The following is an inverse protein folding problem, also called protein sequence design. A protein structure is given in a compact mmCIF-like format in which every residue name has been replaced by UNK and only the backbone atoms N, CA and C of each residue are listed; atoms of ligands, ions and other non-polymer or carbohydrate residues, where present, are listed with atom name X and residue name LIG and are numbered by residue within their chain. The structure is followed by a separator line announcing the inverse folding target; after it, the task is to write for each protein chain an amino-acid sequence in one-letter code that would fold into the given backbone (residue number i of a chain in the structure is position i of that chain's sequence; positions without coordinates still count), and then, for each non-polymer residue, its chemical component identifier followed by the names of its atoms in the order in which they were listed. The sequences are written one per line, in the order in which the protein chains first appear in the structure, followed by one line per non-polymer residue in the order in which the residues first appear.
data_IF_543770252126
#
_entry.id   IF_543770252126
#
_cell.length_a   1.000
_cell.length_b   1.000
_cell.length_c   1.000
_cell.angle_alpha   90.00
_cell.angle_beta   90.00
_cell.angle_gamma   90.00
#
_symmetry.space_group_name_H-M   'P 1'
#
loop_
_entity.id
_entity.type
_entity.pdbx_description
1 polymer ?
#
# COMPACT_ATOMS: atom_id res chain seq x y z
N UNK A 1 18.10 -35.43 -2.73
CA UNK A 1 18.02 -34.91 -1.76
C UNK A 1 16.87 -33.61 -1.82
N UNK A 2 15.68 -33.97 -1.79
CA UNK A 2 14.68 -32.95 -1.94
C UNK A 2 15.06 -32.20 -0.40
N UNK A 3 15.46 -30.80 -0.48
CA UNK A 3 15.55 -29.68 0.47
C UNK A 3 13.89 -29.24 0.63
N UNK A 4 13.53 -30.04 1.72
CA UNK A 4 11.81 -29.73 2.60
C UNK A 4 11.91 -28.26 2.93
N UNK A 5 12.25 -27.50 2.29
CA UNK A 5 12.16 -26.34 2.63
C UNK A 5 10.84 -26.02 3.54
N UNK A 6 10.86 -25.46 4.79
CA UNK A 6 10.01 -25.26 5.98
C UNK A 6 9.08 -24.02 5.13
N UNK A 7 7.85 -24.54 5.51
CA UNK A 7 6.60 -24.03 5.21
C UNK A 7 6.29 -21.69 5.75
N UNK A 8 7.51 -22.09 6.65
CA UNK A 8 7.71 -20.87 7.55
C UNK A 8 7.38 -19.56 6.86
N UNK A 9 7.33 -19.24 5.39
CA UNK A 9 7.70 -18.00 4.57
C UNK A 9 5.75 -18.01 4.93
N UNK A 10 5.54 -18.71 4.19
CA UNK A 10 3.28 -18.40 4.63
C UNK A 10 2.94 -18.55 5.86
N UNK A 11 3.39 -19.25 6.87
CA UNK A 11 3.36 -19.05 7.98
C UNK A 11 3.29 -17.92 8.83
N UNK A 12 4.55 -16.92 8.45
CA UNK A 12 4.87 -15.62 8.88
C UNK A 12 3.93 -14.72 8.26
N UNK A 13 3.74 -15.00 6.95
CA UNK A 13 2.71 -14.13 6.70
C UNK A 13 1.10 -14.15 7.23
N UNK A 14 1.03 -15.44 7.44
CA UNK A 14 -0.75 -15.45 7.99
C UNK A 14 -0.50 -15.20 9.62
N UNK A 15 0.63 -15.13 10.68
CA UNK A 15 0.74 -14.42 11.78
C UNK A 15 0.70 -13.17 11.41
N UNK A 16 1.26 -12.56 10.43
CA UNK A 16 1.43 -11.44 10.87
C UNK A 16 0.13 -10.73 9.83
N UNK A 17 -0.82 -11.09 9.54
CA UNK A 17 -2.05 -10.32 9.42
C UNK A 17 -2.87 -10.79 10.54
N UNK A 18 -2.83 -12.30 10.94
CA UNK A 18 -3.42 -12.19 12.39
C UNK A 18 -3.09 -11.28 13.64
N UNK A 19 -1.74 -11.29 13.89
CA UNK A 19 -1.48 -10.32 15.06
C UNK A 19 -2.11 -8.77 14.05
N UNK A 20 -1.97 -8.28 13.18
CA UNK A 20 -2.53 -7.43 12.99
C UNK A 20 -3.88 -7.04 12.81
N UNK A 21 -4.74 -7.96 12.90
CA UNK A 21 -5.87 -7.82 12.57
C UNK A 21 -6.76 -8.14 14.35
N UNK A 22 -5.70 -8.42 14.85
CA UNK A 22 -5.70 -8.37 16.55
C UNK A 22 -5.95 -7.36 17.48
N UNK A 23 -4.26 -6.75 16.42
CA UNK A 23 -4.48 -5.18 17.08
C UNK A 23 -5.58 -4.28 16.58
N UNK A 24 -6.09 -4.52 16.04
CA UNK A 24 -6.85 -3.28 15.69
C UNK A 24 -8.10 -3.85 16.38
N UNK A 25 -8.46 -5.02 16.41
CA UNK A 25 -9.92 -5.63 17.51
C UNK A 25 -9.23 -5.41 18.57
N UNK A 26 -8.00 -5.56 19.32
CA UNK A 26 -7.99 -4.91 20.81
C UNK A 26 -8.04 -3.85 21.04
N UNK A 27 -7.51 -2.90 19.66
CA UNK A 27 -7.44 -1.65 20.16
C UNK A 27 -8.59 -0.66 20.24
N UNK A 28 -9.77 -1.41 19.30
CA UNK A 28 -10.93 -0.67 19.45
C UNK A 28 -12.03 -0.63 20.93
N UNK A 29 -11.43 -1.31 21.64
CA UNK A 29 -12.05 -1.81 23.07
C UNK A 29 -11.44 -0.25 23.93
N UNK A 30 -10.87 0.19 23.17
CA UNK A 30 -10.28 1.67 23.90
C UNK A 30 -10.55 2.75 23.32
N UNK A 31 -11.15 2.98 22.52
CA UNK A 31 -12.29 4.01 21.79
C UNK A 31 -12.70 4.49 22.42
N UNK A 32 -13.51 3.80 23.73
CA UNK A 32 -14.90 4.26 24.29
C UNK A 32 -14.53 5.32 24.95
N UNK A 33 -15.01 6.92 24.90
CA UNK A 33 -14.54 7.96 25.53
C UNK A 33 -14.58 8.25 26.90
N UNK A 34 -15.87 7.06 27.52
CA UNK A 34 -15.49 7.23 28.95
C UNK A 34 -14.61 6.46 29.79
N UNK A 35 -13.63 5.74 28.47
CA UNK A 35 -12.29 5.19 29.78
C UNK A 35 -11.59 6.44 29.37
N UNK A 36 -11.64 7.45 29.10
CA UNK A 36 -10.51 8.55 28.73
C UNK A 36 -10.64 9.22 30.30
N UNK A 37 -10.45 8.59 31.29
CA UNK A 37 -10.25 9.94 32.22
C UNK A 37 -8.80 9.95 32.66
N UNK A 38 -8.40 11.53 33.38
CA UNK A 38 -7.03 11.67 33.68
C UNK A 38 -6.25 10.98 33.86
N UNK A 39 -6.54 10.44 34.50
CA UNK A 39 -5.84 9.13 35.54
C UNK A 39 -5.43 8.05 34.13
N UNK A 40 -6.08 7.74 33.16
CA UNK A 40 -5.94 6.77 32.22
C UNK A 40 -5.02 7.28 30.91
N UNK A 41 -4.85 8.48 31.04
CA UNK A 41 -3.94 8.84 29.98
C UNK A 41 -2.74 8.96 29.39
N UNK A 42 -1.72 8.79 30.32
CA UNK A 42 -0.61 7.90 30.10
C UNK A 42 -0.38 7.03 29.84
N UNK A 43 -1.74 5.60 30.62
CA UNK A 43 -1.81 4.28 30.01
C UNK A 43 -1.96 4.22 28.50
N UNK A 44 -3.46 4.82 28.40
CA UNK A 44 -3.52 4.49 26.80
C UNK A 44 -2.47 5.17 26.27
N UNK A 45 -1.99 6.05 26.01
CA UNK A 45 -0.75 6.65 25.36
C UNK A 45 0.31 5.68 24.75
N UNK A 46 0.87 4.62 26.26
CA UNK A 46 1.80 3.32 26.35
C UNK A 46 1.39 2.52 25.19
N UNK A 47 -0.37 2.17 25.61
CA UNK A 47 -0.92 1.22 24.57
C UNK A 47 -0.62 1.48 22.87
N UNK A 48 -0.77 2.97 23.00
CA UNK A 48 -0.65 2.97 21.56
C UNK A 48 0.18 3.31 20.87
N UNK A 49 1.38 3.61 21.62
CA UNK A 49 2.70 3.35 21.19
C UNK A 49 2.89 1.81 20.79
N UNK A 50 2.55 1.01 21.57
CA UNK A 50 2.61 -0.50 21.91
C UNK A 50 1.85 -0.88 20.23
N UNK A 51 1.00 -0.31 19.80
CA UNK A 51 0.30 -0.30 18.81
C UNK A 51 1.35 -0.38 17.15
N UNK A 52 1.47 0.59 17.39
CA UNK A 52 2.78 1.30 16.18
C UNK A 52 4.01 0.12 16.40
N UNK A 53 4.42 0.01 17.22
CA UNK A 53 5.71 -1.18 17.78
C UNK A 53 5.14 -2.66 17.06
N UNK A 54 3.88 -3.12 17.22
CA UNK A 54 3.29 -4.55 17.13
C UNK A 54 2.83 -4.26 15.04
N UNK A 55 2.70 -2.95 14.64
CA UNK A 55 1.76 -2.80 13.35
C UNK A 55 3.09 -2.90 12.81
N UNK A 56 4.10 -2.37 12.66
CA UNK A 56 5.59 -2.49 11.64
C UNK A 56 6.32 -3.46 12.25
N UNK A 57 5.97 -4.29 13.21
CA UNK A 57 6.29 -5.67 13.72
C UNK A 57 5.75 -6.74 12.77
N UNK A 58 4.35 -6.48 12.68
CA UNK A 58 2.89 -7.59 11.78
C UNK A 58 3.82 -6.81 9.86
N UNK A 59 4.06 -6.06 9.57
CA UNK A 59 4.54 -5.59 8.22
C UNK A 59 5.93 -5.98 8.21
N UNK A 60 6.89 -6.13 9.09
CA UNK A 60 8.38 -6.58 8.81
C UNK A 60 8.03 -8.21 8.43
N UNK A 61 7.35 -8.96 9.51
CA UNK A 61 6.94 -10.71 9.17
C UNK A 61 6.16 -11.26 7.86
N UNK A 62 5.38 -10.05 7.74
CA UNK A 62 4.54 -9.64 6.19
C UNK A 62 5.49 -9.76 5.20
N UNK A 63 6.30 -8.81 4.87
CA UNK A 63 7.16 -8.53 3.55
C UNK A 63 8.24 -9.76 3.76
N UNK A 64 9.00 -9.99 4.86
CA UNK A 64 9.87 -10.97 5.20
C UNK A 64 9.54 -12.40 4.86
N UNK A 65 8.22 -12.99 5.33
CA UNK A 65 7.25 -13.82 4.96
C UNK A 65 7.28 -14.17 3.37
N UNK A 66 6.76 -12.91 2.52
CA UNK A 66 6.36 -12.92 1.37
C UNK A 66 7.97 -13.14 0.59
N UNK A 67 8.83 -12.48 0.85
CA UNK A 67 10.10 -12.55 0.33
C UNK A 67 10.36 -14.45 0.54
N UNK A 68 10.32 -14.67 1.25
CA UNK A 68 10.95 -16.16 1.94
C UNK A 68 10.27 -17.20 0.41
N UNK A 69 8.96 -16.72 0.66
CA UNK A 69 7.78 -17.92 0.09
C UNK A 69 8.22 -17.49 -1.48
N UNK A 70 8.22 -16.09 -2.07
CA UNK A 70 8.62 -15.85 -2.98
C UNK A 70 10.01 -16.43 -3.83
N UNK A 71 11.18 -16.39 -2.94
CA UNK A 71 12.04 -17.02 -3.11
C UNK A 71 12.15 -18.51 -3.41
N UNK A 72 11.48 -19.32 -2.79
CA UNK A 72 10.94 -20.71 -2.46
C UNK A 72 10.31 -21.02 -3.63
N UNK A 73 9.41 -20.24 -4.35
CA UNK A 73 8.67 -20.71 -5.58
C UNK A 73 8.81 -20.48 -6.60
N UNK A 74 10.58 -19.14 -6.81
CA UNK A 74 11.48 -19.27 -7.98
C UNK A 74 12.03 -20.23 -8.06
N UNK A 75 13.09 -21.13 -6.58
CA UNK A 75 13.69 -21.98 -6.64
C UNK A 75 13.00 -23.33 -7.42
N UNK A 76 11.55 -23.62 -6.72
CA UNK A 76 10.47 -25.12 -7.00
C UNK A 76 10.53 -24.81 -8.42
N UNK A 77 11.04 -23.37 -9.62
CA UNK A 77 10.27 -23.45 -10.57
C UNK A 77 8.73 -24.17 -11.26
N UNK A 78 8.11 -24.00 -10.35
CA UNK A 78 6.83 -25.00 -10.58
C UNK A 78 5.67 -24.60 -11.48
N UNK A 79 4.98 -25.44 -12.06
CA UNK A 79 4.19 -25.07 -13.27
C UNK A 79 2.67 -24.28 -12.45
N UNK A 80 2.36 -24.07 -11.13
CA UNK A 80 1.52 -23.28 -10.59
C UNK A 80 1.30 -21.71 -10.91
N UNK A 81 0.38 -20.85 -10.91
CA UNK A 81 -0.12 -19.40 -10.98
C UNK A 81 0.65 -18.64 -10.15
N UNK A 82 1.16 -18.69 -8.87
CA UNK A 82 2.09 -18.24 -8.25
C UNK A 82 3.17 -18.49 -8.26
N UNK A 83 4.22 -19.51 -8.75
CA UNK A 83 5.37 -19.84 -8.87
C UNK A 83 5.16 -19.33 -10.50
N UNK A 84 4.92 -18.96 -11.31
CA UNK A 84 4.99 -18.40 -12.66
C UNK A 84 4.81 -16.96 -12.57
N UNK A 85 3.95 -16.30 -11.60
CA UNK A 85 4.19 -14.71 -11.05
C UNK A 85 5.33 -14.76 -10.56
N UNK A 86 5.80 -15.40 -9.26
CA UNK A 86 7.54 -15.23 -8.78
C UNK A 86 8.33 -15.42 -10.09
N UNK A 87 8.95 -16.52 -10.41
CA UNK A 87 9.47 -16.02 -11.58
C UNK A 87 9.53 -14.73 -12.66
N UNK A 88 8.22 -14.46 -13.25
CA UNK A 88 8.18 -13.30 -13.86
C UNK A 88 8.87 -12.34 -13.31
N UNK A 89 9.01 -11.70 -11.74
CA UNK A 89 8.94 -10.88 -10.66
C UNK A 89 10.30 -10.87 -10.28
N UNK A 90 10.74 -11.89 -10.39
CA UNK A 90 12.30 -12.02 -9.42
C UNK A 90 13.75 -12.06 -10.51
N UNK A 91 13.17 -11.20 -11.16
CA UNK A 91 14.26 -10.14 -12.50
C UNK A 91 15.10 -9.26 -11.86
N UNK A 92 15.97 -8.63 -11.81
CA UNK A 92 16.29 -7.91 -11.32
C UNK A 92 15.89 -6.29 -12.03
N UNK A 93 15.21 -6.22 -13.23
CA UNK A 93 14.66 -5.03 -13.74
C UNK A 93 13.13 -5.60 -13.29
N UNK A 94 12.30 -6.82 -13.18
CA UNK A 94 11.34 -6.19 -12.59
C UNK A 94 11.24 -5.87 -11.20
N UNK A 95 12.17 -6.22 -10.06
CA UNK A 95 12.37 -5.82 -8.74
C UNK A 95 12.30 -4.25 -8.95
N UNK A 96 13.51 -3.65 -9.74
CA UNK A 96 13.38 -2.24 -10.12
C UNK A 96 12.09 -1.42 -10.66
N UNK A 97 11.82 -2.07 -11.73
CA UNK A 97 10.32 -1.51 -11.47
C UNK A 97 9.60 -1.80 -10.44
N UNK A 98 8.99 -2.67 -9.61
CA UNK A 98 7.85 -2.87 -8.75
C UNK A 98 8.42 -1.64 -7.57
N UNK A 99 9.74 -2.08 -7.13
CA UNK A 99 10.10 -0.82 -6.18
C UNK A 99 10.12 0.91 -6.44
N UNK A 100 10.41 1.63 -7.75
CA UNK A 100 9.96 2.32 -8.28
C UNK A 100 8.77 2.63 -7.98
N UNK A 101 7.92 1.60 -9.02
CA UNK A 101 6.36 2.27 -8.44
C UNK A 101 5.80 2.25 -7.39
N UNK A 102 6.09 1.28 -6.38
CA UNK A 102 5.88 1.07 -5.12
C UNK A 102 6.06 2.18 -4.28
N UNK A 103 7.67 3.30 -4.37
CA UNK A 103 7.74 4.30 -3.63
C UNK A 103 7.05 5.10 -4.23
N UNK A 104 6.97 5.43 -5.88
CA UNK A 104 6.19 6.83 -6.35
C UNK A 104 4.73 6.55 -6.37
N UNK A 105 3.68 5.53 -6.18
CA UNK A 105 2.49 5.20 -5.74
C UNK A 105 2.19 5.33 -4.64
N UNK A 106 3.28 4.79 -3.15
CA UNK A 106 3.01 5.36 -2.34
C UNK A 106 2.95 6.30 -1.70
N UNK A 107 4.02 6.97 -2.54
CA UNK A 107 4.35 8.68 -2.22
C UNK A 107 2.87 9.70 -2.73
N UNK A 108 2.52 8.90 -3.68
CA UNK A 108 0.82 9.89 -4.25
C UNK A 108 -0.48 9.60 -3.47
N UNK A 109 -0.53 8.17 -3.15
CA UNK A 109 -1.42 7.86 -2.44
C UNK A 109 -1.87 8.37 -0.85
N UNK A 110 -0.27 8.42 0.04
CA UNK A 110 -0.42 9.37 1.26
C UNK A 110 -0.81 11.09 0.74
N UNK A 111 -0.64 11.54 -0.04
CA UNK A 111 -1.44 12.65 0.06
C UNK A 111 -2.50 12.63 -0.34
N UNK A 112 -3.05 11.91 -1.17
CA UNK A 112 -4.69 11.55 -1.72
C UNK A 112 -5.60 11.16 -0.29
N UNK A 113 -5.24 10.19 0.42
CA UNK A 113 -5.46 9.88 1.96
C UNK A 113 -5.38 10.71 2.73
N UNK A 114 -5.26 11.92 2.87
CA UNK A 114 -5.24 13.09 3.72
C UNK A 114 -4.04 12.20 5.21
N UNK A 115 -2.96 11.90 4.46
CA UNK A 115 -1.97 11.54 5.28
C UNK A 115 -0.60 12.30 5.37
N UNK A 116 -0.43 13.34 4.17
CA UNK A 116 0.02 14.46 4.27
C UNK A 116 -1.04 15.56 4.21
N UNK A 117 -1.22 16.27 5.01
CA UNK A 117 -2.36 17.23 4.81
C UNK A 117 -1.68 18.46 4.96
N UNK A 118 -1.93 19.42 3.92
CA UNK A 118 -1.55 20.59 3.74
C UNK A 118 -3.34 21.57 3.71
N UNK A 119 -2.90 22.31 4.79
CA UNK A 119 -4.08 23.54 4.99
C UNK A 119 -3.55 24.82 4.82
N UNK A 120 -3.97 25.60 3.37
CA UNK A 120 -3.12 26.85 3.70
C UNK A 120 -4.19 28.29 4.28
N UNK A 121 -5.58 27.54 4.60
CA UNK A 121 -6.51 28.33 5.07
C UNK A 121 -6.43 28.44 6.38
N UNK A 122 -5.52 27.33 7.47
CA UNK A 122 -5.61 27.11 8.99
C UNK A 122 -3.93 27.34 8.91
N UNK A 123 -3.93 28.02 10.07
CA UNK A 123 -2.63 28.13 10.80
C UNK A 123 -2.63 27.66 11.89
N UNK A 124 -1.74 26.67 11.95
CA UNK A 124 -1.67 25.27 12.87
C UNK A 124 -1.37 26.04 14.54
N UNK A 125 -0.17 27.11 14.35
CA UNK A 125 -0.34 27.73 15.95
C UNK A 125 -0.83 28.62 15.80
N UNK A 126 -1.86 29.39 15.54
CA UNK A 126 -3.19 30.58 15.94
C UNK A 126 -4.03 29.59 16.08
N UNK A 127 -4.72 28.88 15.70
CA UNK A 127 -6.18 27.77 15.23
C UNK A 127 -6.12 26.72 16.26
N UNK A 128 -4.81 25.74 16.58
CA UNK A 128 -4.96 24.86 17.33
C UNK A 128 -3.49 24.98 18.36
N UNK A 129 -3.04 26.18 18.97
CA UNK A 129 -2.00 26.72 19.65
C UNK A 129 -0.73 25.27 19.46
N UNK A 130 -0.40 24.80 18.08
CA UNK A 130 0.62 23.94 18.17
C UNK A 130 1.49 24.66 18.30
N UNK A 131 3.08 24.03 18.53
CA UNK A 131 4.18 24.37 19.10
C UNK A 131 4.72 23.72 17.72
N UNK A 132 5.31 24.48 16.88
CA UNK A 132 6.31 23.90 15.51
C UNK A 132 7.27 23.97 15.34
N UNK A 133 8.66 22.87 15.59
CA UNK A 133 7.42 21.68 15.22
C UNK A 133 7.04 20.33 16.34
N UNK A 134 6.31 19.82 16.20
CA UNK A 134 5.83 18.85 17.60
C UNK A 134 5.01 18.45 16.65
N UNK A 135 4.73 16.46 17.39
CA UNK A 135 4.20 15.94 17.15
C UNK A 135 3.34 14.91 18.54
N UNK A 136 2.60 14.53 17.78
CA UNK A 136 1.82 13.92 19.32
C UNK A 136 0.80 12.49 18.50
N UNK A 137 0.89 11.84 19.55
CA UNK A 137 -0.11 10.34 19.09
C UNK A 137 -1.52 11.04 19.64
N UNK A 138 -2.50 11.07 19.00
CA UNK A 138 -3.90 10.94 19.51
C UNK A 138 -4.19 9.57 20.02
N UNK A 139 -4.37 9.12 21.23
CA UNK A 139 -5.14 8.05 21.37
C UNK A 139 -6.30 7.20 21.10
N UNK A 140 -7.13 8.64 20.79
CA UNK A 140 -8.59 7.91 20.66
C UNK A 140 -9.70 8.98 19.96
N UNK A 141 -11.08 8.16 19.76
CA UNK A 141 -12.10 9.05 19.66
C UNK A 141 -12.65 9.25 17.92
N UNK A 142 -12.31 8.48 17.72
CA UNK A 142 -12.64 8.18 16.29
C UNK A 142 -13.31 6.92 15.31
N UNK A 143 -13.63 6.42 14.31
CA UNK A 143 -13.91 5.34 13.55
C UNK A 143 -12.85 4.10 14.15
N UNK A 144 -13.39 2.78 14.08
CA UNK A 144 -12.42 1.97 13.62
C UNK A 144 -11.35 1.88 12.64
N UNK A 145 -10.07 1.35 13.20
CA UNK A 145 -9.23 1.43 12.31
C UNK A 145 -8.65 2.96 12.07
N UNK A 146 -9.31 4.15 12.61
CA UNK A 146 -8.70 5.47 12.63
C UNK A 146 -8.41 5.51 13.72
N UNK A 147 -8.40 5.23 14.81
CA UNK A 147 -7.35 5.32 16.35
C UNK A 147 -6.16 3.98 16.34
N UNK A 148 -4.84 4.47 17.23
CA UNK A 148 -4.49 5.77 17.31
C UNK A 148 -4.28 6.02 16.15
N UNK A 149 -3.97 7.94 15.80
CA UNK A 149 -3.65 8.36 15.28
C UNK A 149 -2.37 8.81 15.80
N UNK A 150 -1.32 9.70 14.37
CA UNK A 150 -0.05 10.07 15.02
C UNK A 150 -0.05 11.36 14.24
N UNK A 151 -0.25 12.56 14.92
CA UNK A 151 -0.24 14.02 14.03
C UNK A 151 1.39 14.15 14.34
N UNK A 152 1.73 15.16 13.46
CA UNK A 152 2.87 15.70 13.40
C UNK A 152 2.58 16.97 12.70
N UNK A 153 2.29 18.53 13.16
CA UNK A 153 2.83 19.47 12.53
C UNK A 153 3.85 19.98 12.22
N UNK A 154 4.42 20.19 10.90
CA UNK A 154 5.58 19.89 10.35
C UNK A 154 6.19 21.73 10.16
N UNK A 155 5.08 22.12 9.81
CA UNK A 155 5.01 23.83 9.44
C UNK A 155 3.94 24.44 9.89
N UNK A 156 3.45 26.18 9.94
CA UNK A 156 1.97 26.17 9.81
C UNK A 156 0.99 25.82 9.11
N UNK A 157 1.08 25.38 8.13
CA UNK A 157 -0.10 24.66 7.00
C UNK A 157 0.36 23.62 6.93
N UNK A 158 1.58 22.36 6.97
CA UNK A 158 2.02 21.49 6.79
C UNK A 158 1.87 20.66 7.55
N UNK A 159 0.95 19.17 7.72
CA UNK A 159 0.87 18.47 8.87
C UNK A 159 0.59 17.01 7.92
N UNK A 160 1.29 15.90 9.16
CA UNK A 160 1.33 14.75 8.53
C UNK A 160 0.27 13.81 9.49
N UNK A 161 -0.86 13.23 9.28
CA UNK A 161 -1.59 12.03 9.82
C UNK A 161 -1.26 10.95 9.41
N UNK A 162 -1.14 10.22 10.75
CA UNK A 162 -0.55 9.02 10.07
C UNK A 162 -2.19 8.02 10.51
N UNK A 163 -2.83 7.67 10.06
CA UNK A 163 -4.16 6.65 10.40
C UNK A 163 -3.70 5.35 9.84
N UNK A 164 -3.51 4.63 10.76
CA UNK A 164 -3.44 2.82 10.95
C UNK A 164 -4.04 2.28 9.96
N UNK A 165 -5.38 2.24 9.31
CA UNK A 165 -6.34 2.22 8.77
C UNK A 165 -5.06 2.68 7.24
N UNK A 166 -5.06 3.53 7.19
CA UNK A 166 -4.62 4.25 5.65
C UNK A 166 -3.16 3.80 5.65
N UNK A 167 -2.42 3.51 6.60
CA UNK A 167 -0.74 2.79 6.14
C UNK A 167 -1.33 1.31 5.62
N UNK A 168 -1.96 1.08 6.61
CA UNK A 168 -2.22 -0.63 5.70
C UNK A 168 -2.45 -0.25 4.30
N UNK A 169 -3.81 0.39 4.16
CA UNK A 169 -4.06 0.29 2.51
C UNK A 169 -3.06 1.04 2.07
N UNK A 170 -2.18 2.14 1.76
CA UNK A 170 -1.08 2.43 1.39
C UNK A 170 -0.11 1.47 0.98
N UNK A 171 0.06 0.67 2.23
CA UNK A 171 1.74 -0.48 1.75
C UNK A 171 0.69 -1.74 0.64
N UNK A 172 -0.88 -2.46 1.38
CA UNK A 172 -1.18 -3.45 0.56
C UNK A 172 -1.34 -2.45 -0.92
N UNK A 173 -1.82 -1.47 -1.49
CA UNK A 173 -2.69 -1.16 -2.63
C UNK A 173 -1.01 -1.10 -3.55
N UNK A 174 0.02 -0.16 -2.75
CA UNK A 174 1.32 0.10 -3.58
C UNK A 174 1.65 -0.81 -3.85
N UNK A 175 1.95 -2.08 -2.71
CA UNK A 175 2.40 -3.57 -3.00
C UNK A 175 1.70 -3.94 -4.45
N UNK A 176 0.46 -4.03 -4.24
CA UNK A 176 -0.43 -4.67 -5.38
C UNK A 176 -0.01 -3.78 -7.21
N UNK A 177 -0.42 -2.68 -6.85
CA UNK A 177 0.05 -1.64 -8.50
C UNK A 177 1.75 -1.89 -8.67
N UNK A 178 2.32 -1.92 -7.59
CA UNK A 178 3.97 -2.64 -8.04
C UNK A 178 3.77 -3.72 -8.72
N UNK A 179 3.38 -4.47 -7.83
CA UNK A 179 3.44 -6.47 -8.45
C UNK A 179 2.81 -5.93 -9.91
N UNK A 180 1.51 -5.78 -10.03
CA UNK A 180 1.21 -5.57 -11.55
C UNK A 180 1.81 -4.78 -12.57
N UNK A 181 2.45 -3.75 -12.01
CA UNK A 181 3.44 -3.00 -13.09
C UNK A 181 4.79 -3.76 -13.31
N UNK A 182 5.01 -4.66 -12.76
CA UNK A 182 6.15 -5.33 -13.10
C UNK A 182 5.88 -6.28 -14.09
N UNK A 183 4.89 -7.29 -13.92
CA UNK A 183 4.25 -8.41 -14.25
C UNK A 183 4.26 -7.44 -16.03
N UNK A 184 2.92 -6.20 -15.68
CA UNK A 184 2.75 -6.31 -16.79
C UNK A 184 4.05 -5.69 -17.90
N UNK A 185 4.81 -4.44 -17.48
CA UNK A 185 5.70 -4.12 -18.25
C UNK A 185 6.79 -5.58 -18.51
N UNK A 186 7.23 -6.47 -17.49
CA UNK A 186 7.54 -8.10 -17.93
C UNK A 186 7.29 -8.65 -19.18
N UNK A 187 5.90 -8.72 -19.29
CA UNK A 187 4.84 -9.55 -20.43
C UNK A 187 5.22 -8.53 -21.51
N UNK A 188 5.08 -6.84 -21.36
CA UNK A 188 4.88 -5.98 -22.57
C UNK A 188 6.62 -6.24 -22.94
N UNK A 189 7.10 -6.25 -22.58
CA UNK A 189 8.67 -6.10 -23.37
C UNK A 189 9.29 -7.40 -23.90
N UNK A 190 8.92 -8.33 -23.92
CA UNK A 190 8.86 -9.56 -24.55
C UNK A 190 7.38 -9.85 -25.43
N UNK A 191 6.75 -9.46 -25.48
CA UNK A 191 5.85 -9.23 -26.36
C UNK A 191 6.58 -7.26 -27.52
N UNK A 192 7.61 -7.27 -26.94
CA UNK A 192 8.33 -6.03 -28.25
C UNK A 192 9.56 -6.39 -28.58
N UNK A 193 9.08 -7.70 -29.38
CA UNK A 193 10.54 -7.63 -30.68
C UNK A 193 10.15 -6.51 -31.59
N UNK A 194 9.15 -5.48 -31.23
CA UNK A 194 8.67 -4.62 -33.17
C UNK A 194 8.08 -3.49 -31.80
N UNK A 195 8.61 -2.00 -32.23
CA UNK A 195 7.84 -0.87 -32.20
C UNK A 195 7.49 0.00 -30.78
N UNK A 196 8.24 1.28 -30.71
CA UNK A 196 8.31 2.24 -29.44
C UNK A 196 7.06 2.56 -28.69
N UNK A 197 7.07 2.71 -27.69
CA UNK A 197 5.43 2.84 -27.13
C UNK A 197 5.49 2.79 -25.19
N UNK A 198 6.64 2.81 -24.58
CA UNK A 198 7.12 2.52 -24.00
C UNK A 198 6.95 3.55 -22.18
N UNK A 199 5.91 4.52 -22.70
CA UNK A 199 5.75 5.44 -21.87
C UNK A 199 4.02 5.53 -20.90
N UNK A 200 3.35 5.82 -22.39
CA UNK A 200 1.89 5.77 -22.73
C UNK A 200 1.06 4.71 -22.36
N UNK A 201 1.33 3.14 -22.05
CA UNK A 201 0.85 2.33 -21.40
C UNK A 201 1.38 1.70 -19.96
N UNK A 202 2.35 2.29 -19.90
CA UNK A 202 2.80 2.23 -18.71
C UNK A 202 1.68 3.03 -17.62
N UNK A 203 1.49 4.42 -18.16
CA UNK A 203 0.96 5.36 -17.67
C UNK A 203 -0.29 5.14 -17.75
N UNK A 204 -0.89 4.30 -18.64
CA UNK A 204 -2.39 3.84 -18.40
C UNK A 204 -2.74 3.18 -17.58
N UNK A 205 -1.77 2.03 -17.30
CA UNK A 205 -2.08 0.54 -16.25
C UNK A 205 -1.75 1.79 -15.13
N UNK A 206 -0.69 2.35 -14.71
CA UNK A 206 -0.78 3.14 -13.29
C UNK A 206 -1.98 4.07 -13.13
N UNK A 207 -3.11 4.12 -14.24
CA UNK A 207 -3.82 5.46 -13.72
C UNK A 207 -5.17 4.43 -13.97
N UNK A 208 -5.39 3.37 -14.25
CA UNK A 208 -6.53 2.13 -14.32
C UNK A 208 -6.07 1.86 -13.04
N UNK A 209 -5.19 1.76 -12.10
CA UNK A 209 -5.27 1.17 -10.52
C UNK A 209 -5.84 2.05 -9.61
N UNK A 210 -5.57 3.27 -9.97
CA UNK A 210 -6.04 4.40 -8.74
C UNK A 210 -6.86 5.64 -9.42
N UNK A 211 -8.02 5.74 -10.04
CA UNK A 211 -9.12 6.49 -10.70
C UNK A 211 -8.53 8.20 -10.05
N UNK A 212 -8.61 7.88 -8.52
CA UNK A 212 -8.76 8.92 -7.80
C UNK A 212 -7.31 9.47 -7.99
N UNK A 213 -6.18 8.72 -7.61
CA UNK A 213 -4.93 9.28 -7.97
C UNK A 213 -4.63 10.04 -9.42
N UNK A 214 -5.55 9.58 -10.35
CA UNK A 214 -5.47 10.33 -11.68
C UNK A 214 -5.93 12.12 -11.48
N UNK A 215 -7.46 11.75 -10.69
CA UNK A 215 -7.89 13.22 -10.10
C UNK A 215 -7.38 14.42 -9.42
N UNK A 216 -6.89 13.77 -8.68
CA UNK A 216 -5.98 14.36 -7.81
C UNK A 216 -4.80 14.85 -8.22
N UNK A 217 -3.95 13.92 -9.33
CA UNK A 217 -2.64 14.20 -10.29
C UNK A 217 -2.88 15.54 -10.83
N UNK A 218 -4.04 15.45 -11.80
CA UNK A 218 -4.80 16.38 -12.49
C UNK A 218 -4.89 17.92 -11.93
N UNK A 219 -5.66 17.75 -10.44
CA UNK A 219 -5.91 18.89 -9.83
C UNK A 219 -4.75 19.51 -9.10
N UNK A 220 -3.74 19.01 -9.00
CA UNK A 220 -2.94 19.18 -8.43
C UNK A 220 -1.76 20.06 -9.31
N UNK A 221 -1.33 19.34 -10.36
CA UNK A 221 -0.31 19.39 -11.23
C UNK A 221 -0.79 20.35 -12.57
N UNK A 222 -2.13 19.93 -12.81
CA UNK A 222 -2.56 20.83 -14.14
C UNK A 222 -3.72 21.65 -13.86
N UNK A 223 -4.23 21.89 -12.39
CA UNK A 223 -4.36 23.29 -12.00
C UNK A 223 -5.78 23.68 -12.80
N UNK A 224 -6.77 22.91 -13.74
CA UNK A 224 -7.68 23.51 -14.55
C UNK A 224 -9.30 23.29 -13.38
N UNK A 225 -9.84 23.87 -14.01
CA UNK A 225 -10.82 24.22 -13.43
C UNK A 225 -11.64 22.90 -13.54
N UNK A 226 -10.81 21.80 -14.55
CA UNK A 226 -12.08 20.25 -14.76
C UNK A 226 -11.03 19.82 -13.72
N UNK A 227 -10.20 19.50 -12.96
CA UNK A 227 -8.94 18.91 -12.31
C UNK A 227 -9.66 19.23 -10.96
N UNK A 228 -10.10 20.15 -10.95
CA UNK A 228 -10.86 20.51 -9.15
C UNK A 228 -12.27 20.00 -9.33
N UNK A 229 -12.70 20.25 -10.21
CA UNK A 229 -14.74 19.59 -10.21
C UNK A 229 -14.20 17.94 -10.30
N UNK A 230 -13.53 17.25 -10.75
CA UNK A 230 -13.41 16.35 -11.24
C UNK A 230 -13.00 15.55 -9.84
N UNK A 231 -12.06 15.99 -8.98
CA UNK A 231 -10.96 16.07 -8.06
C UNK A 231 -12.44 15.96 -6.77
N UNK A 232 -13.34 16.92 -6.84
CA UNK A 232 -14.86 16.72 -6.06
C UNK A 232 -15.49 15.43 -6.23
N UNK A 233 -15.96 15.76 -7.85
CA UNK A 233 -16.63 14.53 -7.79
C UNK A 233 -16.02 12.93 -7.39
N UNK A 234 -14.52 12.88 -7.75
CA UNK A 234 -13.65 11.32 -7.14
C UNK A 234 -13.84 11.27 -6.12
N UNK A 235 -13.96 12.62 -4.81
CA UNK A 235 -14.11 12.34 -3.30
C UNK A 235 -15.08 11.78 -3.36
N UNK A 236 -16.46 11.83 -3.72
CA UNK A 236 -17.94 11.43 -3.40
C UNK A 236 -17.75 9.94 -3.64
N UNK A 237 -16.79 9.02 -4.56
CA UNK A 237 -17.08 7.97 -5.00
C UNK A 237 -15.50 7.27 -4.49
N UNK A 238 -15.06 7.87 -3.58
CA UNK A 238 -13.09 7.24 -3.00
C UNK A 238 -14.02 5.60 -2.65
N UNK A 239 -14.81 5.45 -1.85
CA UNK A 239 -15.04 4.34 -0.69
C UNK A 239 -15.39 3.12 -2.17
N UNK A 240 -16.20 3.92 -3.22
CA UNK A 240 -16.53 2.96 -4.19
C UNK A 240 -15.23 2.32 -4.91
N UNK A 241 -14.55 3.45 -5.38
CA UNK A 241 -13.18 2.98 -6.11
C UNK A 241 -12.35 2.32 -5.34
N UNK A 242 -12.33 2.69 -4.18
CA UNK A 242 -11.32 1.63 -3.13
C UNK A 242 -11.97 0.20 -3.23
N UNK A 243 -13.34 -0.32 -3.01
CA UNK A 243 -14.00 -0.95 -2.98
C UNK A 243 -13.42 -1.98 -4.48
N UNK A 244 -13.92 -1.46 -5.48
CA UNK A 244 -13.82 -2.23 -6.86
C UNK A 244 -12.41 -2.47 -7.26
N UNK A 245 -11.25 -1.24 -7.23
CA UNK A 245 -9.99 -1.13 -7.73
C UNK A 245 -9.17 -2.05 -6.35
N UNK A 246 -9.27 -2.67 -5.24
CA UNK A 246 -8.60 -3.72 -4.59
C UNK A 246 -8.78 -5.09 -5.21
N UNK A 247 -9.90 -5.70 -5.23
CA UNK A 247 -10.64 -6.83 -5.86
C UNK A 247 -9.77 -6.71 -7.38
N UNK A 248 -10.21 -5.89 -8.37
CA UNK A 248 -9.33 -6.09 -9.88
C UNK A 248 -7.90 -6.11 -9.50
N UNK A 249 -7.20 -5.33 -8.60
CA UNK A 249 -5.61 -5.22 -8.35
C UNK A 249 -5.52 -6.84 -8.33
N UNK A 250 -6.08 -7.36 -7.02
CA UNK A 250 -6.02 -8.95 -6.48
C UNK A 250 -5.76 -9.81 -7.65
N UNK A 251 -6.90 -9.86 -8.79
CA UNK A 251 -7.44 -10.55 -9.51
C UNK A 251 -6.52 -10.56 -11.04
N UNK A 252 -5.74 -9.16 -11.26
CA UNK A 252 -5.52 -9.00 -12.79
C UNK A 252 -3.64 -9.97 -12.73
N UNK A 253 -2.63 -9.72 -11.64
CA UNK A 253 -2.06 -10.49 -11.73
C UNK A 253 -1.89 -12.00 -11.61
N UNK A 254 -3.03 -12.40 -11.51
CA UNK A 254 -3.57 -13.52 -11.88
C UNK A 254 -4.17 -14.41 -13.09
N UNK A 255 -4.73 -13.17 -13.83
CA UNK A 255 -5.13 -13.17 -15.39
C UNK A 255 -4.07 -12.75 -16.36
N UNK A 256 -2.77 -12.24 -16.03
CA UNK A 256 -1.69 -11.81 -16.68
C UNK A 256 -0.57 -13.45 -16.62
N UNK A 257 -0.58 -13.80 -15.49
CA UNK A 257 0.01 -15.22 -14.91
C UNK A 257 -0.53 -16.23 -15.73
N UNK A 258 -1.72 -16.40 -15.90
CA UNK A 258 -2.47 -17.20 -17.04
C UNK A 258 -1.92 -16.96 -18.04
N UNK A 259 -2.26 -15.79 -18.84
CA UNK A 259 -1.70 -15.47 -20.15
C UNK A 259 -0.11 -15.78 -20.24
N UNK A 260 0.93 -15.45 -19.51
CA UNK A 260 2.01 -15.89 -19.61
C UNK A 260 2.57 -17.78 -19.21
N UNK A 261 1.00 -18.60 -18.97
CA UNK A 261 1.60 -19.73 -19.14
C UNK A 261 1.71 -20.34 -20.44
N UNK A 262 2.71 -21.43 -20.74
CA UNK A 262 2.83 -22.17 -22.25
C UNK A 262 1.69 -22.90 -21.68
N UNK A 263 1.59 -23.67 -22.53
CA UNK A 263 0.22 -25.38 -23.36
C UNK A 263 1.21 -26.37 -22.32
N UNK A 264 2.24 -26.86 -21.92
CA UNK A 264 3.16 -27.50 -21.23
C UNK A 264 2.65 -26.96 -19.70
N UNK A 265 2.62 -25.71 -19.54
CA UNK A 265 2.08 -25.00 -17.66
C UNK A 265 3.70 -24.66 -17.53
N UNK A 266 4.62 -24.58 -18.00
CA UNK A 266 5.73 -23.72 -18.19
C UNK A 266 5.47 -22.11 -18.58
N UNK A 267 6.33 -21.33 -17.74
CA UNK A 267 6.15 -20.07 -17.73
C UNK A 267 7.18 -19.47 -19.11
N UNK A 268 6.00 -18.81 -19.72
CA UNK A 268 6.62 -17.95 -21.38
C UNK A 268 7.99 -17.13 -20.86
N UNK A 269 8.31 -16.73 -19.78
CA UNK A 269 9.33 -15.81 -19.54
C UNK A 269 10.47 -16.86 -18.53
N UNK A 270 11.67 -16.88 -19.08
CA UNK A 270 12.69 -17.47 -18.57
C UNK A 270 13.29 -15.91 -17.64
N UNK A 271 13.53 -16.33 -16.44
CA UNK A 271 13.88 -15.60 -15.42
C UNK A 271 15.45 -15.78 -15.45
N UNK A 272 16.50 -16.40 -16.17
CA UNK A 272 17.46 -16.62 -15.40
C UNK A 272 18.32 -16.29 -17.08
N UNK A 273 17.60 -14.82 -17.81
CA UNK A 273 18.91 -14.31 -18.36
C UNK A 273 18.52 -12.78 -17.51
#
# INVERSE_FOLDING_TARGET
MEEKYPSSGKKLIVLGFAVMAFIFVIYSRYQNPEVFTPDAMDTIQRIAYGFYIILLAAFGAIAYGLYMYHKEKVRKNGTDILSIIAITTWNSKSRKIFLVTFITYGIFFSLISGTLVYQPEVNFITHYGATIPSGFVAPCCDQFGYMPKVIIYLTEHVGLQILPINLVLQLVVSYLVGLNMSIAVSAYTISKKGRGASTIGAAAGLFIACPTCAGTFLSVFVGTASGIALSIALSQLQTFFIAISIPVLFVTPIIMARKLRNPDGSCKIDSTK
#
